data_IF_041162477954
#
_entry.id   IF_041162477954
#
_cell.length_a   1.000
_cell.length_b   1.000
_cell.length_c   1.000
_cell.angle_alpha   90.00
_cell.angle_beta   90.00
_cell.angle_gamma   90.00
#
_symmetry.space_group_name_H-M   'P 1'
#
loop_
_entity.id
_entity.type
_entity.pdbx_description
1 polymer ?
#
# COMPACT_ATOMS: atom_id res chain seq x y z
N UNK A 1 -17.67 -56.62 2.78
CA UNK A 1 -18.39 -55.88 1.47
C UNK A 1 -17.40 -55.18 1.01
N UNK A 2 -17.03 -55.71 -0.49
CA UNK A 2 -16.39 -54.64 -1.13
C UNK A 2 -17.12 -53.60 -1.67
N UNK A 3 -16.78 -52.23 -1.40
CA UNK A 3 -17.33 -51.14 -2.85
C UNK A 3 -16.65 -50.91 -3.52
N UNK A 4 -16.96 -51.65 -4.84
CA UNK A 4 -16.49 -51.63 -6.30
C UNK A 4 -16.64 -50.05 -7.11
N UNK A 5 -16.10 -49.45 -6.87
CA UNK A 5 -15.99 -48.04 -7.69
C UNK A 5 -15.99 -48.32 -9.28
N UNK A 6 -17.19 -48.53 -10.06
CA UNK A 6 -16.84 -48.70 -11.53
C UNK A 6 -16.18 -47.61 -12.23
N UNK A 7 -16.47 -46.61 -11.87
CA UNK A 7 -15.71 -45.30 -12.51
C UNK A 7 -14.96 -44.59 -11.94
N UNK A 8 -13.54 -44.06 -11.68
CA UNK A 8 -13.07 -43.10 -11.01
C UNK A 8 -12.92 -41.98 -11.88
N UNK A 9 -12.72 -40.73 -10.95
CA UNK A 9 -12.32 -39.23 -10.97
C UNK A 9 -11.25 -39.26 -11.10
N UNK A 10 -10.48 -38.31 -12.04
CA UNK A 10 -8.93 -37.82 -11.98
C UNK A 10 -9.01 -37.13 -10.71
N UNK A 11 -7.94 -36.54 -10.09
CA UNK A 11 -7.62 -35.45 -9.41
C UNK A 11 -8.35 -34.47 -9.73
N UNK A 12 -8.14 -33.70 -11.37
CA UNK A 12 -8.71 -33.03 -11.86
C UNK A 12 -9.98 -32.79 -11.70
N UNK A 13 -10.64 -33.79 -12.03
CA UNK A 13 -11.94 -33.84 -12.42
C UNK A 13 -12.72 -33.99 -10.84
N UNK A 14 -11.94 -34.67 -9.96
CA UNK A 14 -12.75 -33.59 -8.50
C UNK A 14 -12.69 -32.62 -8.10
N UNK A 15 -11.56 -32.08 -8.04
CA UNK A 15 -11.21 -30.80 -7.94
C UNK A 15 -12.55 -29.79 -8.41
N UNK A 16 -12.33 -30.08 -9.44
CA UNK A 16 -13.63 -29.33 -10.55
C UNK A 16 -15.16 -29.07 -10.07
N UNK A 17 -15.68 -30.76 -9.50
CA UNK A 17 -16.65 -30.73 -9.66
C UNK A 17 -16.96 -30.29 -7.76
N UNK A 18 -15.87 -30.48 -6.97
CA UNK A 18 -16.03 -29.93 -5.90
C UNK A 18 -16.19 -28.66 -5.73
N UNK A 19 -15.27 -27.67 -6.85
CA UNK A 19 -15.36 -26.25 -7.03
C UNK A 19 -16.66 -25.63 -7.23
N UNK A 20 -17.29 -26.63 -8.15
CA UNK A 20 -18.39 -26.02 -8.79
C UNK A 20 -19.64 -26.00 -7.60
N UNK A 21 -19.64 -26.92 -6.44
CA UNK A 21 -20.23 -27.11 -5.44
C UNK A 21 -20.04 -25.99 -4.20
N UNK A 22 -18.93 -25.57 -4.09
CA UNK A 22 -18.31 -24.91 -2.93
C UNK A 22 -19.09 -23.21 -3.30
N UNK A 23 -19.48 -22.38 -2.75
CA UNK A 23 -19.59 -20.73 -2.49
C UNK A 23 -18.78 -20.39 -1.39
N UNK A 24 -18.22 -19.17 -2.17
CA UNK A 24 -17.36 -18.13 -0.92
C UNK A 24 -18.58 -17.83 0.08
N UNK A 25 -17.33 -17.83 1.06
CA UNK A 25 -18.39 -17.17 2.72
C UNK A 25 -18.58 -15.83 2.91
N UNK A 26 -19.69 -15.08 3.59
CA UNK A 26 -19.98 -13.72 3.89
C UNK A 26 -18.73 -13.40 4.06
N UNK A 27 -19.10 -12.22 4.41
CA UNK A 27 -18.12 -10.77 4.53
C UNK A 27 -18.09 -10.45 5.78
N UNK A 28 -17.33 -10.14 6.99
CA UNK A 28 -17.45 -9.57 7.99
C UNK A 28 -16.45 -8.29 7.84
N UNK A 29 -16.72 -7.40 9.31
CA UNK A 29 -15.88 -6.56 9.31
C UNK A 29 -14.80 -6.92 10.78
N UNK A 30 -13.83 -6.63 10.69
CA UNK A 30 -12.80 -7.56 11.59
C UNK A 30 -11.58 -6.39 12.14
N UNK A 31 -11.16 -6.19 13.48
CA UNK A 31 -10.02 -5.39 13.62
C UNK A 31 -8.97 -5.55 13.15
N UNK A 32 -8.22 -4.66 12.62
CA UNK A 32 -6.99 -4.72 12.00
C UNK A 32 -5.97 -5.55 12.62
N UNK A 33 -5.57 -5.54 14.02
CA UNK A 33 -4.66 -6.11 14.33
C UNK A 33 -5.71 -8.26 14.06
N UNK A 34 -6.67 -8.29 14.00
CA UNK A 34 -6.94 -9.32 13.63
C UNK A 34 -7.21 -9.89 12.39
N UNK A 35 -7.26 -8.83 11.12
CA UNK A 35 -7.35 -9.08 10.26
C UNK A 35 -5.45 -10.23 9.49
N UNK A 36 -4.75 -10.34 9.99
CA UNK A 36 -3.55 -11.31 9.63
C UNK A 36 -3.82 -12.68 8.74
N UNK A 37 -3.55 -13.17 8.28
CA UNK A 37 -4.15 -14.27 7.34
C UNK A 37 -5.87 -14.46 6.75
N UNK A 38 -6.77 -13.03 6.66
CA UNK A 38 -7.78 -12.92 6.59
C UNK A 38 -7.64 -12.59 4.64
N UNK A 39 -9.05 -12.89 3.78
CA UNK A 39 -8.67 -12.56 2.48
C UNK A 39 -9.49 -11.21 2.21
N UNK A 40 -8.63 -9.74 1.48
CA UNK A 40 -10.12 -8.89 1.01
C UNK A 40 -11.58 -9.11 0.95
N UNK A 41 -12.35 -8.89 1.19
CA UNK A 41 -13.63 -8.74 0.08
C UNK A 41 -14.00 -7.76 -0.40
N UNK A 42 -13.11 -6.68 -0.91
CA UNK A 42 -13.13 -5.73 -1.78
C UNK A 42 -12.11 -5.14 -1.94
N UNK A 43 -11.31 -4.56 -2.55
CA UNK A 43 -10.43 -3.71 -3.21
C UNK A 43 -9.93 -2.61 -2.12
N UNK A 44 -9.13 -1.75 -1.70
CA UNK A 44 -8.84 -1.08 -0.54
C UNK A 44 -8.17 0.74 -1.56
N UNK A 45 -8.70 1.24 -1.65
CA UNK A 45 -8.07 2.46 -2.23
C UNK A 45 -7.63 3.77 -0.95
N UNK A 46 -6.40 4.02 -1.04
CA UNK A 46 -5.68 5.26 -0.09
C UNK A 46 -7.30 6.35 -0.18
N UNK A 47 -7.73 6.72 1.03
CA UNK A 47 -8.34 7.68 1.02
C UNK A 47 -7.89 9.32 1.05
N UNK A 48 -6.61 9.31 1.37
CA UNK A 48 -5.86 10.58 1.78
C UNK A 48 -4.71 10.03 0.81
N UNK A 49 -3.65 11.36 0.77
CA UNK A 49 -2.56 11.39 0.07
C UNK A 49 -1.57 10.76 1.12
N UNK A 50 -0.36 10.62 0.69
CA UNK A 50 0.94 10.11 2.06
C UNK A 50 2.05 10.57 1.31
N UNK A 51 2.72 11.54 1.89
CA UNK A 51 2.15 12.61 2.85
C UNK A 51 0.84 13.59 2.37
N UNK A 52 0.54 13.89 3.34
CA UNK A 52 -0.45 14.83 2.88
C UNK A 52 -0.30 16.09 2.71
N UNK A 53 1.09 16.16 2.74
CA UNK A 53 1.36 18.02 2.61
C UNK A 53 2.86 18.29 2.06
N UNK A 54 3.36 19.36 1.11
CA UNK A 54 4.88 19.19 0.99
C UNK A 54 5.69 19.31 2.14
N UNK A 55 6.16 18.52 2.52
CA UNK A 55 7.43 18.36 3.61
C UNK A 55 8.97 18.64 2.94
N UNK A 56 9.54 18.88 4.10
CA UNK A 56 11.47 18.01 3.35
C UNK A 56 11.79 17.06 4.20
N UNK A 57 12.46 16.87 3.58
CA UNK A 57 13.51 15.17 3.58
C UNK A 57 14.48 15.21 4.22
N UNK A 58 14.74 16.38 4.48
CA UNK A 58 16.05 16.18 5.03
C UNK A 58 16.22 17.31 6.12
N UNK A 59 16.98 17.83 6.77
CA UNK A 59 17.44 19.01 7.71
C UNK A 59 18.18 20.02 6.90
N UNK A 60 17.36 21.09 6.68
CA UNK A 60 18.06 22.22 6.17
C UNK A 60 17.31 23.46 5.46
N UNK A 61 17.50 24.37 4.76
CA UNK A 61 16.54 25.23 4.55
C UNK A 61 15.82 25.36 3.29
N UNK A 62 14.45 25.54 3.75
CA UNK A 62 13.72 26.12 2.57
C UNK A 62 13.89 27.48 1.56
N UNK A 63 14.49 27.76 0.54
CA UNK A 63 14.62 28.77 -0.28
C UNK A 63 13.43 28.33 -1.44
N UNK A 64 13.58 29.42 -2.22
CA UNK A 64 13.08 29.67 -3.36
C UNK A 64 14.22 29.12 -4.43
N UNK A 65 13.27 28.42 -5.01
CA UNK A 65 14.78 28.08 -6.28
C UNK A 65 15.30 29.11 -7.21
N UNK A 66 14.46 30.06 -7.82
CA UNK A 66 15.03 31.44 -8.61
C UNK A 66 15.59 32.28 -7.92
N UNK A 67 15.97 32.48 -6.43
CA UNK A 67 16.70 33.69 -5.96
C UNK A 67 18.41 32.62 -6.02
N UNK A 68 18.52 31.46 -6.42
CA UNK A 68 19.36 30.76 -6.21
C UNK A 68 20.31 30.49 -7.74
N UNK A 69 20.02 31.15 -8.58
CA UNK A 69 19.92 30.72 -10.36
C UNK A 69 21.20 31.81 -10.06
N UNK A 70 22.67 31.22 -11.05
CA UNK A 70 23.63 32.15 -10.84
C UNK A 70 24.71 31.54 -9.72
N UNK A 71 24.48 31.09 -8.68
CA UNK A 71 25.43 30.84 -7.65
C UNK A 71 26.11 29.92 -8.03
N UNK A 72 27.00 29.49 -7.78
CA UNK A 72 28.14 28.83 -7.76
C UNK A 72 29.27 28.74 -6.63
N UNK A 73 30.33 27.85 -7.05
CA UNK A 73 31.46 27.86 -5.85
C UNK A 73 32.25 29.57 -6.26
N UNK A 74 32.68 30.05 -6.75
CA UNK A 74 32.82 31.21 -6.61
C UNK A 74 32.18 32.85 -6.40
N UNK A 75 31.14 32.22 -7.01
CA UNK A 75 29.83 33.23 -7.00
C UNK A 75 28.61 33.12 -5.83
N UNK A 76 28.59 32.52 -4.68
CA UNK A 76 28.43 32.35 -3.62
C UNK A 76 27.09 33.59 -3.38
N UNK A 77 25.42 32.78 -3.55
CA UNK A 77 24.51 34.00 -2.75
C UNK A 77 24.16 34.08 -1.47
N UNK A 78 24.01 35.19 -0.58
CA UNK A 78 23.55 35.14 0.64
C UNK A 78 21.98 35.15 1.00
N UNK A 79 21.63 34.52 1.20
CA UNK A 79 20.05 34.41 1.90
C UNK A 79 20.19 35.06 3.66
N UNK A 80 19.12 35.79 3.67
CA UNK A 80 18.58 36.06 5.10
C UNK A 80 17.79 34.83 5.83
N UNK A 81 18.15 34.50 6.42
CA UNK A 81 17.30 33.76 7.44
C UNK A 81 15.84 34.34 8.00
N UNK A 82 14.90 33.73 7.50
CA UNK A 82 13.33 34.50 7.43
C UNK A 82 12.54 34.03 8.74
N UNK A 83 12.96 32.65 8.90
CA UNK A 83 12.13 31.83 9.98
C UNK A 83 12.78 30.22 10.29
N UNK A 84 12.01 29.60 11.28
CA UNK A 84 12.45 28.36 11.02
C UNK A 84 10.81 27.51 11.54
N UNK A 85 11.05 26.58 10.64
CA UNK A 85 9.40 25.63 10.63
C UNK A 85 10.35 23.76 12.00
N UNK A 86 9.41 23.66 12.63
CA UNK A 86 9.87 22.27 12.92
C UNK A 86 8.77 21.34 12.50
N UNK A 87 9.13 19.69 12.79
CA UNK A 87 7.86 19.17 12.65
C UNK A 87 6.91 19.34 13.90
N UNK A 88 5.60 19.13 13.26
CA UNK A 88 4.44 19.49 14.19
C UNK A 88 4.03 20.89 13.95
#
# INVERSE_FOLDING_TARGET
>A
MRRIFHKLLSPREAVKTLLERVRPLGVEEVDLLDAFGRVLASDIYARVDSPPFDRSLVDGYAVRAEDLYGADESNPIDLKLAGRVRVG
#
